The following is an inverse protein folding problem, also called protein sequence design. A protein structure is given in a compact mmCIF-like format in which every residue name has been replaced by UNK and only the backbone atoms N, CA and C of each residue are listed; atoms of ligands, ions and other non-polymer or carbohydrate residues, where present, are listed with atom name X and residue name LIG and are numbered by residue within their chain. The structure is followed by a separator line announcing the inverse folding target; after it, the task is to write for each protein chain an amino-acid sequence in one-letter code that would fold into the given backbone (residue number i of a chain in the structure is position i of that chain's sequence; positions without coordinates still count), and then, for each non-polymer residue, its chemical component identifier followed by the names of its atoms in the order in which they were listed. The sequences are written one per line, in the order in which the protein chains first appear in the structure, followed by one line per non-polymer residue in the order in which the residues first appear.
data_IF_967382236236
#
_entry.id   IF_967382236236
#
_cell.length_a   1.000
_cell.length_b   1.000
_cell.length_c   1.000
_cell.angle_alpha   90.00
_cell.angle_beta   90.00
_cell.angle_gamma   90.00
#
_symmetry.space_group_name_H-M   'P 1'
#
loop_
_entity.id
_entity.type
_entity.pdbx_description
1 polymer ?
#
# COMPACT_ATOMS: atom_id res chain seq x y z
N UNK A 1 -41.37 -7.17 124.14
CA UNK A 1 -41.32 -6.44 122.99
C UNK A 1 -40.46 -6.42 122.28
N UNK A 2 -41.15 -7.41 120.87
CA UNK A 2 -40.25 -7.09 119.67
C UNK A 2 -40.44 -8.51 119.23
N UNK A 3 -41.19 -9.69 118.78
CA UNK A 3 -41.24 -10.25 117.92
C UNK A 3 -42.72 -10.44 116.79
N UNK A 4 -42.42 -10.03 115.80
CA UNK A 4 -43.96 -10.08 115.46
C UNK A 4 -43.84 -8.50 113.51
N UNK A 5 -42.74 -8.34 113.37
CA UNK A 5 -42.44 -7.08 112.98
C UNK A 5 -42.03 -7.44 110.90
N UNK A 6 -40.73 -8.43 111.16
CA UNK A 6 -40.21 -9.48 110.20
C UNK A 6 -40.81 -9.96 108.90
N UNK A 7 -41.81 -10.59 109.67
CA UNK A 7 -42.10 -11.76 108.80
C UNK A 7 -42.99 -11.00 107.37
N UNK A 8 -43.76 -9.94 107.50
CA UNK A 8 -44.98 -9.41 106.41
C UNK A 8 -43.56 -8.60 105.53
N UNK A 9 -42.45 -8.20 105.60
CA UNK A 9 -41.22 -7.46 104.96
C UNK A 9 -40.67 -8.12 104.06
N UNK A 10 -40.57 -9.35 104.25
CA UNK A 10 -39.95 -10.15 103.43
C UNK A 10 -40.61 -10.80 102.18
N UNK A 11 -41.88 -11.18 102.34
CA UNK A 11 -43.09 -11.55 101.81
C UNK A 11 -43.68 -10.30 100.84
N UNK A 12 -43.32 -9.18 100.91
CA UNK A 12 -43.79 -7.87 99.70
C UNK A 12 -42.15 -7.84 98.87
N UNK A 13 -41.17 -8.19 99.37
CA UNK A 13 -39.93 -7.78 98.65
C UNK A 13 -39.66 -8.84 97.48
N UNK A 14 -39.98 -10.24 98.16
CA UNK A 14 -40.31 -11.76 97.43
C UNK A 14 -41.18 -11.52 96.25
N UNK A 15 -42.39 -10.49 96.11
CA UNK A 15 -43.20 -10.10 95.40
C UNK A 15 -43.15 -9.28 94.19
N UNK A 16 -42.57 -7.98 94.83
CA UNK A 16 -41.65 -7.00 93.57
C UNK A 16 -40.50 -7.59 92.79
N UNK A 17 -39.72 -8.30 93.23
CA UNK A 17 -38.58 -9.13 92.65
C UNK A 17 -39.17 -10.11 91.38
N UNK A 18 -40.25 -11.03 92.08
CA UNK A 18 -40.84 -11.79 90.93
C UNK A 18 -41.69 -11.01 89.82
N UNK A 19 -41.80 -9.99 90.32
CA UNK A 19 -42.87 -8.82 88.97
C UNK A 19 -41.64 -8.63 87.86
N UNK A 20 -40.59 -8.35 89.02
CA UNK A 20 -39.59 -7.33 87.79
C UNK A 20 -38.82 -8.34 86.84
N UNK A 21 -38.36 -9.29 87.43
CA UNK A 21 -37.85 -10.56 87.26
C UNK A 21 -38.74 -11.49 85.56
N UNK A 22 -40.36 -11.10 86.08
CA UNK A 22 -41.23 -11.53 84.72
C UNK A 22 -41.23 -10.40 83.82
N UNK A 23 -41.47 -9.54 84.30
CA UNK A 23 -40.86 -8.22 82.70
C UNK A 23 -39.86 -8.51 82.05
N UNK A 24 -38.33 -8.26 82.61
CA UNK A 24 -37.27 -8.93 82.11
C UNK A 24 -37.57 -10.13 81.07
N UNK A 25 -38.04 -11.03 81.33
CA UNK A 25 -38.22 -12.35 80.63
C UNK A 25 -38.95 -11.98 79.79
N UNK A 26 -39.88 -11.49 79.57
CA UNK A 26 -41.22 -10.57 78.34
C UNK A 26 -40.31 -10.20 77.32
N UNK A 27 -39.31 -9.20 78.06
CA UNK A 27 -38.91 -8.43 77.34
C UNK A 27 -37.48 -9.03 76.18
N UNK A 28 -36.76 -10.26 77.35
CA UNK A 28 -35.98 -10.77 76.45
C UNK A 28 -36.88 -11.90 75.17
N UNK A 29 -37.93 -12.30 75.91
CA UNK A 29 -38.47 -12.88 74.62
C UNK A 29 -38.74 -12.74 73.80
N UNK A 30 -39.54 -11.16 73.63
CA UNK A 30 -39.98 -10.09 72.95
C UNK A 30 -38.86 -9.89 71.84
N UNK A 31 -37.23 -9.64 72.77
CA UNK A 31 -36.17 -9.33 71.40
C UNK A 31 -35.50 -10.81 71.03
N UNK A 32 -35.61 -12.32 71.29
CA UNK A 32 -35.61 -13.13 70.72
C UNK A 32 -35.88 -13.21 69.56
N UNK A 33 -37.91 -13.15 69.82
CA UNK A 33 -38.44 -13.27 68.45
C UNK A 33 -38.20 -12.32 67.23
N UNK A 34 -37.85 -10.78 67.85
CA UNK A 34 -37.34 -10.01 66.76
C UNK A 34 -35.88 -10.59 66.02
N UNK A 35 -35.01 -10.97 66.96
CA UNK A 35 -33.67 -11.46 66.23
C UNK A 35 -34.10 -12.91 65.69
N UNK A 36 -34.86 -13.25 65.61
CA UNK A 36 -34.95 -14.91 64.65
C UNK A 36 -35.59 -14.55 63.65
N UNK A 37 -36.66 -13.54 63.61
CA UNK A 37 -37.09 -12.99 62.41
C UNK A 37 -36.09 -12.27 61.27
N UNK A 38 -35.28 -11.16 61.95
CA UNK A 38 -34.36 -11.02 61.28
C UNK A 38 -33.50 -11.94 60.64
N UNK A 39 -32.42 -12.97 61.31
CA UNK A 39 -31.81 -14.00 60.87
C UNK A 39 -32.80 -14.58 59.82
N UNK A 40 -34.19 -14.90 60.08
CA UNK A 40 -34.66 -15.39 58.47
C UNK A 40 -34.82 -14.66 57.22
N UNK A 41 -35.18 -13.54 57.61
CA UNK A 41 -34.64 -12.71 56.64
C UNK A 41 -33.28 -12.50 56.30
N UNK A 42 -32.41 -12.50 56.54
CA UNK A 42 -31.21 -12.55 56.33
C UNK A 42 -30.32 -13.72 55.58
N UNK A 43 -30.95 -14.96 56.13
CA UNK A 43 -30.62 -16.10 55.59
C UNK A 43 -31.55 -16.24 53.94
N UNK A 44 -32.79 -15.70 53.84
CA UNK A 44 -33.52 -15.44 52.85
C UNK A 44 -32.49 -14.80 51.65
N UNK A 45 -31.63 -13.39 52.09
CA UNK A 45 -31.27 -12.85 51.20
C UNK A 45 -30.23 -13.23 50.66
N UNK A 46 -29.13 -14.08 51.49
CA UNK A 46 -28.03 -15.06 51.68
C UNK A 46 -28.46 -16.17 49.78
N UNK A 47 -29.39 -16.51 50.59
CA UNK A 47 -29.75 -17.81 49.53
C UNK A 47 -30.21 -17.32 47.95
N UNK A 48 -30.98 -16.35 48.09
CA UNK A 48 -30.89 -15.49 46.87
C UNK A 48 -29.83 -14.72 45.72
N UNK A 49 -28.72 -14.21 46.90
CA UNK A 49 -27.61 -13.73 46.12
C UNK A 49 -26.67 -15.13 46.17
N UNK A 50 -26.82 -15.85 46.84
CA UNK A 50 -26.25 -17.00 46.26
C UNK A 50 -26.41 -17.60 44.44
N UNK A 51 -28.05 -17.40 44.80
CA UNK A 51 -28.57 -18.10 42.97
C UNK A 51 -28.10 -17.30 42.24
N UNK A 52 -27.98 -16.09 42.47
CA UNK A 52 -27.95 -14.29 41.41
C UNK A 52 -26.34 -14.68 41.09
N UNK A 53 -25.30 -15.19 42.23
CA UNK A 53 -23.92 -15.37 41.82
C UNK A 53 -23.85 -16.52 40.64
N UNK A 54 -24.53 -17.65 41.18
CA UNK A 54 -24.74 -19.16 40.14
C UNK A 54 -25.01 -18.14 38.75
N UNK A 55 -26.27 -18.13 38.55
CA UNK A 55 -26.51 -17.21 37.24
C UNK A 55 -25.90 -17.05 36.90
N UNK A 56 -25.01 -15.82 37.41
CA UNK A 56 -23.66 -14.62 36.54
C UNK A 56 -22.50 -15.49 35.89
N UNK A 57 -22.36 -16.67 36.95
CA UNK A 57 -20.91 -17.25 36.76
C UNK A 57 -21.42 -18.33 35.53
N UNK A 58 -22.55 -19.16 34.84
CA UNK A 58 -23.34 -19.38 34.07
C UNK A 58 -22.67 -18.45 32.69
N UNK A 59 -23.50 -17.67 33.10
CA UNK A 59 -23.40 -16.46 32.15
C UNK A 59 -22.07 -15.65 31.29
N UNK A 60 -21.40 -15.44 32.72
CA UNK A 60 -19.43 -15.17 32.14
C UNK A 60 -18.68 -16.40 31.35
N UNK A 61 -19.30 -17.64 31.81
CA UNK A 61 -18.59 -18.79 31.00
C UNK A 61 -18.76 -19.38 29.93
N UNK A 62 -20.34 -19.16 29.52
CA UNK A 62 -20.71 -18.69 28.00
C UNK A 62 -20.07 -17.96 27.39
N UNK A 63 -19.99 -16.44 27.81
CA UNK A 63 -19.56 -15.65 27.45
C UNK A 63 -18.03 -15.88 26.80
N UNK A 64 -17.45 -16.32 27.46
CA UNK A 64 -16.08 -16.91 27.76
C UNK A 64 -15.70 -17.84 26.21
N UNK A 65 -16.25 -18.49 26.78
CA UNK A 65 -15.96 -19.51 25.17
C UNK A 65 -16.69 -19.03 24.06
N UNK A 66 -17.27 -17.98 23.84
CA UNK A 66 -18.20 -17.46 22.96
C UNK A 66 -16.79 -16.62 22.10
N UNK A 67 -15.82 -15.69 23.07
CA UNK A 67 -14.77 -15.05 23.02
C UNK A 67 -13.21 -16.25 22.39
N UNK A 68 -13.52 -17.01 22.99
CA UNK A 68 -12.72 -17.86 22.92
C UNK A 68 -12.63 -18.47 21.48
N UNK A 69 -13.91 -18.99 20.74
CA UNK A 69 -14.34 -19.29 19.32
C UNK A 69 -13.93 -17.88 18.40
N UNK A 70 -14.30 -16.48 19.06
CA UNK A 70 -14.29 -15.59 18.01
C UNK A 70 -12.75 -15.39 17.96
N UNK A 71 -11.69 -15.65 18.80
CA UNK A 71 -10.34 -15.15 18.79
C UNK A 71 -9.52 -16.13 17.95
N UNK A 72 -10.25 -17.65 18.01
CA UNK A 72 -9.81 -18.67 16.98
C UNK A 72 -10.15 -18.39 15.49
N UNK A 73 -11.55 -17.85 15.37
CA UNK A 73 -11.77 -17.43 13.93
C UNK A 73 -11.04 -16.33 13.28
N UNK A 74 -10.56 -15.20 14.31
CA UNK A 74 -9.76 -14.22 13.49
C UNK A 74 -8.42 -14.76 13.60
N UNK A 75 -7.87 -15.79 14.05
CA UNK A 75 -6.24 -16.30 14.02
C UNK A 75 -6.70 -16.99 12.68
N UNK A 76 -7.85 -17.91 12.70
CA UNK A 76 -7.55 -18.45 11.05
C UNK A 76 -7.71 -17.49 9.93
N UNK A 77 -8.81 -16.32 10.21
CA UNK A 77 -8.89 -15.69 9.01
C UNK A 77 -7.47 -14.99 8.50
N UNK A 78 -6.67 -14.07 9.42
CA UNK A 78 -5.74 -13.87 9.51
C UNK A 78 -4.41 -14.73 8.22
N UNK A 79 -4.20 -15.63 8.99
CA UNK A 79 -3.41 -16.95 8.18
C UNK A 79 -3.78 -17.15 6.78
N UNK A 80 -5.06 -17.14 6.48
CA UNK A 80 -5.52 -17.54 5.22
C UNK A 80 -5.23 -16.07 4.20
N UNK A 81 -5.44 -14.74 4.61
CA UNK A 81 -4.83 -13.74 4.21
C UNK A 81 -4.03 -13.23 4.13
N UNK A 82 -2.55 -13.90 5.03
CA UNK A 82 -1.49 -13.68 5.00
C UNK A 82 -0.86 -14.69 4.12
N UNK A 83 -1.35 -15.96 3.59
CA UNK A 83 -1.20 -17.00 2.35
C UNK A 83 -0.87 -16.18 1.31
N UNK A 84 -2.45 -15.76 1.56
CA UNK A 84 -3.46 -14.93 -0.20
C UNK A 84 -2.43 -13.89 -0.56
N UNK A 85 -2.15 -12.88 0.31
CA UNK A 85 -0.83 -11.94 0.29
C UNK A 85 0.50 -12.55 -0.02
N UNK A 86 1.03 -13.46 0.29
CA UNK A 86 2.15 -14.16 0.22
C UNK A 86 2.14 -14.33 -1.25
N UNK A 87 1.38 -15.15 -1.51
CA UNK A 87 0.94 -16.18 -2.94
C UNK A 87 1.19 -14.32 -4.26
N UNK A 88 0.58 -13.33 -3.73
CA UNK A 88 0.42 -11.99 -4.27
C UNK A 88 1.62 -11.58 -4.47
N UNK A 89 2.61 -11.37 -3.55
CA UNK A 89 3.88 -11.23 -3.49
C UNK A 89 4.86 -11.50 -4.51
N UNK A 90 4.88 -12.87 -4.26
CA UNK A 90 5.60 -13.83 -5.00
C UNK A 90 5.45 -14.17 -6.53
N UNK A 91 4.30 -13.47 -7.13
CA UNK A 91 3.78 -13.48 -8.24
C UNK A 91 4.32 -11.69 -8.74
N UNK A 92 3.85 -11.05 -8.31
CA UNK A 92 4.95 -9.42 -8.48
C UNK A 92 6.27 -9.56 -8.65
N UNK A 93 7.22 -10.27 -7.69
CA UNK A 93 8.02 -10.17 -7.50
C UNK A 93 8.95 -10.83 -8.57
N UNK A 94 7.95 -12.60 -9.28
CA UNK A 94 8.46 -12.43 -10.36
C UNK A 94 8.29 -11.52 -11.71
N UNK A 95 7.44 -11.07 -11.71
CA UNK A 95 6.94 -10.77 -12.61
C UNK A 95 7.94 -9.13 -12.91
N UNK A 96 8.70 -8.64 -11.23
CA UNK A 96 9.29 -7.44 -11.59
C UNK A 96 10.66 -7.98 -12.03
N UNK A 97 11.06 -9.39 -11.76
CA UNK A 97 12.86 -9.91 -12.11
C UNK A 97 12.11 -10.19 -13.77
N UNK A 98 11.36 -10.83 -14.42
CA UNK A 98 11.07 -10.64 -15.59
C UNK A 98 11.43 -9.13 -16.73
N UNK A 99 10.94 -7.78 -15.36
CA UNK A 99 10.97 -6.66 -16.14
C UNK A 99 12.54 -6.25 -16.10
N UNK A 100 13.20 -6.74 -15.09
CA UNK A 100 14.62 -6.19 -14.67
C UNK A 100 15.65 -7.12 -15.71
N UNK A 101 15.66 -8.42 -16.01
CA UNK A 101 16.71 -9.10 -16.93
C UNK A 101 15.63 -8.71 -18.74
N UNK A 102 14.52 -7.85 -19.08
CA UNK A 102 14.51 -7.61 -20.04
C UNK A 102 14.76 -5.74 -20.44
N UNK A 103 15.20 -5.29 -19.40
CA UNK A 103 15.75 -3.96 -18.94
C UNK A 103 17.42 -4.34 -18.77
N UNK A 104 18.07 -5.49 -18.39
CA UNK A 104 19.07 -5.83 -19.03
C UNK A 104 19.96 -6.00 -20.28
N UNK A 105 18.66 -6.71 -20.58
CA UNK A 105 18.85 -7.21 -21.97
C UNK A 105 19.25 -6.21 -23.37
N UNK A 106 18.03 -4.67 -23.23
CA UNK A 106 17.97 -3.58 -23.19
C UNK A 106 19.17 -2.96 -23.30
N UNK A 107 19.85 -2.94 -21.72
CA UNK A 107 20.97 -1.99 -21.63
C UNK A 107 22.16 -2.82 -22.28
N UNK A 108 22.35 -3.91 -22.47
CA UNK A 108 23.38 -4.64 -22.63
C UNK A 108 23.19 -4.09 -24.51
N UNK A 109 22.08 -4.26 -25.45
CA UNK A 109 21.70 -4.14 -26.44
C UNK A 109 22.46 -2.69 -26.90
N UNK A 110 22.16 -1.36 -25.93
CA UNK A 110 22.47 -0.39 -25.94
C UNK A 110 23.33 0.14 -26.23
N UNK A 111 24.18 -0.47 -25.22
CA UNK A 111 25.43 -0.62 -24.62
C UNK A 111 26.69 -0.99 -25.73
N UNK A 112 25.98 -2.01 -26.46
CA UNK A 112 26.84 -2.93 -27.70
C UNK A 112 26.75 -1.70 -29.09
N UNK A 113 26.16 -1.46 -29.60
CA UNK A 113 25.71 -0.26 -30.06
C UNK A 113 25.94 0.77 -30.08
N UNK A 114 26.23 1.98 -28.33
CA UNK A 114 27.33 2.60 -28.41
C UNK A 114 28.83 2.49 -28.45
N UNK A 115 28.97 1.31 -27.82
CA UNK A 115 30.33 0.46 -27.95
C UNK A 115 31.05 0.69 -29.28
N UNK A 116 30.06 0.32 -30.23
CA UNK A 116 30.53 0.01 -31.55
C UNK A 116 30.48 2.00 -32.50
N UNK A 117 30.00 2.49 -31.27
CA UNK A 117 30.26 3.93 -32.01
C UNK A 117 30.91 4.81 -31.33
N UNK A 118 31.64 4.50 -30.17
CA UNK A 118 32.60 5.85 -30.17
C UNK A 118 33.18 6.46 -31.06
N UNK A 119 33.34 6.31 -32.46
CA UNK A 119 33.60 7.61 -33.62
C UNK A 119 32.43 7.39 -34.72
N UNK A 120 30.69 7.42 -33.89
CA UNK A 120 30.15 6.90 -35.33
C UNK A 120 29.43 8.16 -35.46
N UNK A 121 29.75 8.57 -36.43
CA UNK A 121 28.58 9.36 -37.63
C UNK A 121 27.59 8.12 -37.84
N UNK A 122 27.02 8.23 -37.81
CA UNK A 122 25.43 6.79 -38.21
C UNK A 122 25.34 7.19 -39.88
N UNK A 123 25.48 6.77 -41.01
CA UNK A 123 25.54 6.45 -42.20
C UNK A 123 24.71 5.60 -42.61
N UNK A 124 23.94 5.86 -43.65
CA UNK A 124 23.14 4.87 -44.20
C UNK A 124 22.95 5.46 -45.45
N UNK A 125 23.41 4.54 -46.54
CA UNK A 125 23.57 4.70 -47.90
C UNK A 125 22.16 4.06 -48.90
N UNK A 126 21.44 4.64 -49.83
CA UNK A 126 20.59 4.56 -49.85
C UNK A 126 20.69 4.25 -52.08
N UNK A 127 20.39 2.99 -52.58
CA UNK A 127 21.06 2.47 -54.11
C UNK A 127 19.93 2.45 -54.57
N UNK A 128 19.15 3.76 -55.47
CA UNK A 128 18.76 3.26 -56.36
C UNK A 128 18.99 2.61 -57.79
N UNK A 129 18.77 2.05 -58.50
CA UNK A 129 19.07 0.94 -59.01
C UNK A 129 19.04 1.09 -60.56
N UNK A 130 18.28 3.05 -60.63
CA UNK A 130 18.90 3.60 -61.91
C UNK A 130 19.32 5.00 -61.72
N UNK A 131 19.33 5.41 -60.20
CA UNK A 131 19.22 7.02 -59.55
C UNK A 131 20.83 7.54 -59.01
N UNK A 132 20.25 8.68 -58.50
CA UNK A 132 21.62 9.36 -57.73
C UNK A 132 21.79 8.09 -56.91
N UNK A 133 23.37 8.10 -56.25
CA UNK A 133 23.52 7.43 -54.86
C UNK A 133 23.85 8.26 -53.72
N UNK A 134 22.62 8.03 -52.50
CA UNK A 134 23.15 9.09 -51.41
C UNK A 134 23.29 8.46 -50.44
N UNK A 135 23.56 9.39 -49.57
CA UNK A 135 24.12 9.60 -48.14
C UNK A 135 22.95 10.20 -47.23
N UNK A 136 22.50 9.59 -46.44
CA UNK A 136 21.82 10.03 -44.97
C UNK A 136 23.29 10.02 -43.50
N UNK A 137 22.62 10.91 -43.10
CA UNK A 137 24.36 10.96 -42.11
C UNK A 137 23.66 11.80 -40.74
N UNK A 138 23.98 11.03 -39.56
CA UNK A 138 23.40 11.78 -38.44
C UNK A 138 24.34 11.78 -37.47
N UNK A 139 24.70 13.12 -37.07
CA UNK A 139 25.67 13.48 -35.79
C UNK A 139 24.78 14.56 -34.72
N UNK A 140 24.45 13.10 -33.81
CA UNK A 140 24.57 13.86 -32.45
C UNK A 140 25.35 14.56 -31.57
N UNK A 141 25.48 15.51 -31.52
CA UNK A 141 25.99 16.81 -30.96
C UNK A 141 27.13 17.02 -31.79
N UNK A 142 26.78 17.54 -33.20
CA UNK A 142 28.21 17.85 -34.22
C UNK A 142 28.98 19.08 -33.32
N UNK A 143 29.88 18.76 -33.60
CA UNK A 143 31.28 19.63 -33.45
C UNK A 143 31.37 21.25 -33.69
N UNK A 144 30.12 21.53 -34.61
CA UNK A 144 30.16 22.66 -35.12
C UNK A 144 29.05 23.51 -34.18
N UNK A 145 28.33 22.72 -33.18
CA UNK A 145 27.30 23.07 -32.50
C UNK A 145 27.67 23.44 -30.92
N UNK A 146 28.28 24.77 -30.67
CA UNK A 146 28.59 25.23 -29.24
C UNK A 146 28.01 24.68 -28.02
N UNK A 147 26.51 24.24 -28.42
CA UNK A 147 26.01 23.80 -26.87
C UNK A 147 25.74 22.47 -26.87
N UNK A 148 26.08 21.67 -28.15
CA UNK A 148 25.27 20.33 -28.24
C UNK A 148 24.13 19.88 -28.14
N UNK A 149 23.09 20.86 -28.58
CA UNK A 149 21.64 20.39 -28.30
C UNK A 149 20.78 19.98 -29.10
N UNK A 150 21.33 19.51 -30.43
CA UNK A 150 21.07 19.39 -31.57
C UNK A 150 21.07 18.58 -32.33
N UNK A 151 20.24 17.15 -32.84
CA UNK A 151 20.63 16.30 -33.34
C UNK A 151 20.97 16.94 -34.92
N UNK A 152 22.08 16.86 -35.89
CA UNK A 152 22.25 17.35 -37.17
C UNK A 152 22.38 16.10 -38.13
N UNK A 153 21.25 16.31 -39.19
CA UNK A 153 21.05 15.44 -40.52
C UNK A 153 21.48 15.86 -41.61
N UNK A 154 22.21 15.20 -42.20
CA UNK A 154 22.78 15.56 -43.34
C UNK A 154 22.74 14.70 -44.81
N UNK A 155 22.62 15.23 -45.74
CA UNK A 155 22.34 14.42 -46.95
C UNK A 155 23.39 14.63 -47.73
N UNK A 156 24.03 13.85 -48.50
CA UNK A 156 24.79 14.16 -49.42
C UNK A 156 24.83 13.13 -50.64
N UNK A 157 24.93 13.27 -51.50
CA UNK A 157 25.24 12.84 -53.27
C UNK A 157 26.51 12.30 -53.36
N UNK A 158 26.61 10.99 -53.17
CA UNK A 158 27.89 10.42 -53.29
C UNK A 158 28.14 9.87 -54.59
N UNK A 159 29.00 9.57 -55.16
CA UNK A 159 29.39 9.24 -57.03
C UNK A 159 28.40 7.83 -56.99
N UNK A 160 27.78 7.76 -57.59
CA UNK A 160 27.26 6.33 -58.38
C UNK A 160 27.49 6.14 -59.88
N UNK A 161 27.66 4.69 -60.11
CA UNK A 161 27.52 3.79 -60.91
C UNK A 161 27.09 4.94 -62.26
N UNK A 162 25.32 5.39 -62.02
CA UNK A 162 25.27 5.80 -63.40
C UNK A 162 25.03 7.28 -63.63
N UNK A 163 26.21 7.86 -62.94
CA UNK A 163 26.45 9.81 -62.79
C UNK A 163 26.56 10.01 -63.88
N UNK A 164 27.03 9.01 -65.24
CA UNK A 164 27.04 9.74 -66.84
C UNK A 164 26.35 9.91 -67.27
N UNK A 165 25.18 9.29 -66.88
CA UNK A 165 23.47 9.48 -67.35
C UNK A 165 22.36 10.53 -66.91
N UNK A 166 22.98 10.90 -65.91
CA UNK A 166 22.17 11.61 -64.57
C UNK A 166 22.45 13.38 -64.86
N UNK A 167 21.24 13.86 -64.29
CA UNK A 167 20.94 15.37 -64.43
C UNK A 167 21.53 16.47 -63.71
N UNK A 168 22.78 16.88 -64.07
CA UNK A 168 23.55 17.52 -62.82
C UNK A 168 23.17 19.45 -63.22
N UNK A 169 22.98 20.18 -62.12
CA UNK A 169 22.72 20.15 -60.82
C UNK A 169 21.58 19.23 -60.20
N UNK A 170 22.06 18.30 -59.17
CA UNK A 170 20.92 17.64 -58.94
C UNK A 170 19.48 18.41 -58.10
N UNK A 171 18.35 18.09 -59.09
CA UNK A 171 17.04 18.94 -58.09
C UNK A 171 16.22 18.09 -57.37
N UNK A 172 16.61 17.45 -56.75
CA UNK A 172 16.13 16.46 -55.67
C UNK A 172 14.84 17.10 -54.79
N UNK A 173 14.09 16.61 -54.35
CA UNK A 173 13.33 17.10 -53.22
C UNK A 173 13.31 16.04 -51.93
N UNK A 174 13.53 16.04 -50.91
CA UNK A 174 13.57 15.05 -50.20
C UNK A 174 12.80 15.58 -49.15
N UNK A 175 11.98 14.48 -48.02
CA UNK A 175 11.35 14.66 -46.96
C UNK A 175 12.36 13.82 -46.22
N UNK A 176 12.61 14.43 -45.29
CA UNK A 176 12.76 13.63 -43.92
C UNK A 176 11.77 13.70 -42.81
N UNK A 177 11.41 12.58 -41.98
CA UNK A 177 10.66 12.20 -40.76
C UNK A 177 11.64 11.33 -39.68
N UNK A 178 10.78 12.41 -38.46
CA UNK A 178 11.26 11.54 -37.51
C UNK A 178 10.15 10.44 -36.53
N UNK A 179 10.06 9.41 -36.69
CA UNK A 179 9.25 9.06 -35.54
C UNK A 179 8.92 8.84 -34.11
N UNK A 180 7.95 9.06 -33.70
CA UNK A 180 8.02 9.03 -31.80
C UNK A 180 7.43 7.87 -32.00
N UNK A 181 7.96 6.87 -31.11
CA UNK A 181 7.89 5.65 -30.91
C UNK A 181 6.85 5.37 -29.61
N UNK A 182 6.84 6.42 -28.60
CA UNK A 182 5.83 5.99 -27.80
C UNK A 182 4.42 6.70 -27.91
N UNK A 183 3.68 7.33 -28.74
CA UNK A 183 3.16 7.85 -29.32
C UNK A 183 2.48 7.01 -30.63
N UNK A 184 1.25 5.92 -30.27
CA UNK A 184 0.58 5.63 -30.85
C UNK A 184 -0.03 5.86 -31.78
N UNK A 185 -0.44 7.27 -31.93
CA UNK A 185 -0.56 8.50 -32.86
C UNK A 185 0.72 9.19 -33.68
N UNK A 186 0.55 8.46 -34.71
CA UNK A 186 1.67 9.21 -35.46
C UNK A 186 2.41 10.33 -35.04
N UNK A 187 2.74 11.13 -34.35
CA UNK A 187 3.39 12.21 -34.31
C UNK A 187 4.80 12.58 -35.44
N UNK A 188 4.50 12.82 -36.49
CA UNK A 188 5.71 12.71 -37.74
C UNK A 188 6.38 14.19 -37.67
N UNK A 189 7.62 14.27 -36.85
CA UNK A 189 8.43 15.82 -37.48
C UNK A 189 8.61 15.06 -38.60
N UNK A 190 8.09 15.92 -39.67
CA UNK A 190 8.35 16.03 -41.25
C UNK A 190 8.82 17.38 -41.45
N UNK A 191 10.01 16.89 -42.26
CA UNK A 191 10.56 18.72 -42.84
C UNK A 191 11.22 18.42 -44.60
N UNK A 192 10.47 18.96 -45.49
CA UNK A 192 10.91 19.15 -46.46
C UNK A 192 11.77 19.80 -46.99
N UNK A 193 13.20 19.41 -47.44
CA UNK A 193 14.07 19.33 -47.94
C UNK A 193 14.54 19.73 -49.92
N UNK A 194 14.89 20.84 -50.01
CA UNK A 194 15.17 21.51 -51.59
C UNK A 194 16.71 21.42 -51.85
N UNK A 195 17.01 20.85 -52.79
CA UNK A 195 18.34 20.97 -53.16
C UNK A 195 18.39 22.24 -53.45
N UNK A 196 20.00 22.94 -52.89
CA UNK A 196 19.88 24.22 -52.82
C UNK A 196 21.61 24.11 -54.15
N UNK A 197 21.68 25.04 -55.17
CA UNK A 197 22.79 25.44 -55.97
C UNK A 197 23.84 25.60 -55.31
N UNK A 198 24.80 24.36 -54.32
CA UNK A 198 26.14 24.64 -54.08
C UNK A 198 26.80 23.80 -54.49
N UNK A 199 27.75 24.72 -55.75
CA UNK A 199 28.94 23.91 -56.00
C UNK A 199 29.95 23.15 -54.97
N UNK A 200 30.13 21.63 -55.39
CA UNK A 200 31.10 20.82 -54.54
C UNK A 200 31.92 21.60 -54.41
N UNK A 201 32.79 21.72 -52.78
CA UNK A 201 33.75 22.31 -51.98
C UNK A 201 33.03 23.17 -50.56
N UNK A 202 31.50 24.05 -50.41
CA UNK A 202 30.90 24.79 -49.15
C UNK A 202 29.86 24.73 -48.71
N UNK A 203 29.45 24.36 -47.63
CA UNK A 203 28.34 24.24 -46.64
C UNK A 203 28.04 25.94 -46.90
N UNK A 204 26.96 25.99 -47.68
CA UNK A 204 25.69 26.77 -46.57
C UNK A 204 24.60 26.10 -46.82
N UNK A 205 24.07 25.15 -45.84
CA UNK A 205 22.68 24.96 -45.73
C UNK A 205 21.73 25.97 -44.66
N UNK A 206 21.20 27.27 -45.30
CA UNK A 206 20.25 27.52 -44.57
C UNK A 206 19.50 27.05 -44.10
N UNK A 207 18.63 26.74 -43.25
CA UNK A 207 17.63 26.51 -42.53
C UNK A 207 16.69 27.50 -42.64
N UNK A 208 15.36 27.67 -43.39
CA UNK A 208 14.14 28.53 -42.87
C UNK A 208 13.40 28.26 -42.03
N UNK A 209 13.96 28.60 -40.93
CA UNK A 209 12.99 28.94 -39.54
C UNK A 209 12.21 28.09 -39.28
N UNK A 210 12.59 27.95 -37.92
CA UNK A 210 11.87 28.05 -36.51
C UNK A 210 10.80 29.46 -36.59
#
# INVERSE_FOLDING_TARGET
MAAGIESQNVDLQQNECYIEVKAKQANLEKTIEMQEMEIISCKQQITDLELKENLKLDEMQKLEKRFEIQTEEYRNLVEVLHEKMEKRFDKMDKSCDEFRTKLDDMEKKYSAICKTEKSAQLQVDAKSKFGYEMRLKFSPNDVKDVEKTYLSIYFDVIKGENDAILKWPNKCTGLIAILDQLNDKATKFSSKIRSFDGCLGKSPFDFEGF
#
